data_IF_010145037928
#
_entry.id   IF_010145037928
#
_cell.length_a   1.000
_cell.length_b   1.000
_cell.length_c   1.000
_cell.angle_alpha   90.00
_cell.angle_beta   90.00
_cell.angle_gamma   90.00
#
_symmetry.space_group_name_H-M   'P 1'
#
loop_
_entity.id
_entity.type
_entity.pdbx_description
1 polymer ?
#
# COMPACT_ATOMS: atom_id res chain seq x y z
N UNK A 1 -16.55 -16.96 2.21
CA UNK A 1 -15.76 -15.51 2.33
C UNK A 1 -14.99 -15.41 1.75
N UNK A 2 -14.43 -14.46 0.46
CA UNK A 2 -13.35 -14.61 -0.82
C UNK A 2 -12.31 -14.28 0.20
N UNK A 3 -11.81 -14.06 1.72
CA UNK A 3 -10.51 -14.03 1.85
C UNK A 3 -10.04 -12.09 1.77
N UNK A 4 -10.50 -11.18 0.99
CA UNK A 4 -10.20 -10.21 0.80
C UNK A 4 -10.17 -9.29 -0.45
N UNK A 5 -10.76 -10.23 -1.34
CA UNK A 5 -10.04 -10.24 -2.43
C UNK A 5 -10.90 -9.04 -3.18
N UNK A 6 -11.86 -8.71 -2.08
CA UNK A 6 -13.30 -7.38 -2.89
C UNK A 6 -12.34 -6.20 -2.62
N UNK A 7 -11.98 -5.68 -1.51
CA UNK A 7 -11.24 -5.12 -0.86
C UNK A 7 -9.91 -4.64 -1.85
N UNK A 8 -9.43 -5.69 -1.87
CA UNK A 8 -7.87 -5.86 -3.11
C UNK A 8 -7.98 -5.11 -4.07
N UNK A 9 -9.36 -5.46 -4.96
CA UNK A 9 -9.37 -5.56 -6.46
C UNK A 9 -9.94 -3.16 -6.27
N UNK A 10 -10.66 -3.55 -5.32
CA UNK A 10 -11.16 -1.95 -5.17
C UNK A 10 -10.22 -0.89 -4.68
N UNK A 11 -9.05 -1.43 -4.15
CA UNK A 11 -7.94 -0.88 -3.82
C UNK A 11 -7.01 -0.18 -5.29
N UNK A 12 -6.92 -1.68 -5.73
CA UNK A 12 -6.37 -1.61 -7.55
C UNK A 12 -6.74 -0.80 -7.91
N UNK A 13 -8.06 -0.66 -8.57
CA UNK A 13 -8.96 0.09 -9.45
C UNK A 13 -9.30 1.46 -9.31
N UNK A 14 -8.96 2.27 -7.75
CA UNK A 14 -9.18 3.20 -7.27
C UNK A 14 -9.11 4.24 -8.37
N UNK A 15 -7.60 4.00 -9.91
CA UNK A 15 -7.37 5.15 -9.90
C UNK A 15 -6.65 6.56 -9.37
N UNK A 16 -6.46 6.47 -7.72
CA UNK A 16 -6.01 7.61 -7.44
C UNK A 16 -4.61 7.98 -7.30
N UNK A 17 -4.08 8.88 -7.52
CA UNK A 17 -2.71 8.91 -7.31
C UNK A 17 -1.73 9.00 -6.29
N UNK A 18 -0.86 8.46 -5.69
CA UNK A 18 -0.54 8.55 -4.71
C UNK A 18 -0.91 7.29 -3.59
N UNK A 19 -1.64 6.32 -4.07
CA UNK A 19 -2.20 5.27 -3.48
C UNK A 19 -0.59 4.38 -3.19
N UNK A 20 -0.89 3.39 -2.09
CA UNK A 20 0.28 1.84 -2.03
C UNK A 20 -0.70 1.16 -1.39
N UNK A 21 -0.63 0.19 -2.58
CA UNK A 21 -1.36 -1.32 -2.18
C UNK A 21 -0.76 -1.80 -1.50
N UNK A 22 -0.96 -3.21 -0.67
CA UNK A 22 0.11 -3.87 0.31
C UNK A 22 -0.96 -5.36 0.09
N UNK A 23 -0.44 -6.53 0.09
CA UNK A 23 -1.40 -7.94 0.84
C UNK A 23 -2.09 -6.98 2.14
N UNK A 24 -2.90 -8.18 2.43
CA UNK A 24 -3.96 -7.93 3.59
C UNK A 24 -2.64 -8.55 4.81
N UNK A 25 -2.70 -8.20 6.01
CA UNK A 25 -2.16 -8.05 6.71
C UNK A 25 -0.16 -8.18 6.83
N UNK A 26 -0.13 -7.34 5.86
CA UNK A 26 1.45 -7.00 5.30
C UNK A 26 1.62 -5.72 5.90
N UNK A 27 1.47 -5.35 7.50
CA UNK A 27 1.91 -4.30 7.99
C UNK A 27 3.22 -3.82 7.83
N UNK A 28 4.45 -5.04 8.19
CA UNK A 28 5.74 -4.42 7.42
C UNK A 28 6.10 -3.71 5.93
N UNK A 29 5.41 -3.96 5.08
CA UNK A 29 5.61 -3.75 3.56
C UNK A 29 5.17 -2.48 3.33
N UNK A 30 3.83 -1.91 4.79
CA UNK A 30 3.23 -0.95 4.62
C UNK A 30 3.91 0.30 5.34
N UNK A 31 4.74 -0.24 6.03
CA UNK A 31 5.52 0.55 7.26
C UNK A 31 6.96 1.28 6.57
N UNK A 32 7.16 0.32 5.81
CA UNK A 32 8.71 0.64 4.99
C UNK A 32 7.80 1.55 3.75
N UNK A 33 6.71 1.30 3.04
CA UNK A 33 6.60 2.29 2.15
C UNK A 33 6.04 3.90 2.04
N UNK A 34 5.45 3.56 3.94
CA UNK A 34 5.13 5.00 4.45
C UNK A 34 6.66 5.59 5.12
N UNK A 35 7.85 5.04 5.28
CA UNK A 35 8.80 4.97 5.70
C UNK A 35 9.80 6.29 4.85
N UNK A 36 9.57 5.41 3.63
CA UNK A 36 10.07 6.25 2.21
C UNK A 36 9.31 7.19 1.91
N UNK A 37 8.06 7.16 1.82
CA UNK A 37 6.86 8.67 1.38
C UNK A 37 7.79 9.22 2.53
N UNK A 38 8.01 9.60 3.82
CA UNK A 38 7.88 10.43 4.60
C UNK A 38 9.35 11.04 4.47
N UNK A 39 9.80 10.38 3.77
CA UNK A 39 11.45 11.06 3.27
C UNK A 39 12.51 10.73 3.98
N UNK A 40 12.70 9.33 4.88
CA UNK A 40 13.58 9.08 5.06
C UNK A 40 14.49 7.92 4.29
N UNK A 41 13.80 7.56 2.66
CA UNK A 41 14.51 7.37 1.60
C UNK A 41 15.36 8.42 0.73
N UNK A 42 15.42 9.76 1.61
CA UNK A 42 16.21 10.50 0.62
C UNK A 42 17.68 10.40 1.23
N UNK A 43 18.72 10.04 0.38
CA UNK A 43 19.66 10.29 -0.12
C UNK A 43 19.85 10.58 -1.81
N UNK A 44 18.92 10.76 -2.49
CA UNK A 44 19.28 11.41 -3.99
C UNK A 44 18.39 12.28 -4.03
#
# INVERSE_FOLDING_TARGET
>A
SFGGITPLLTMLSSCACGLTVVNIDNGYGAAVAAHFILGAGDSR
#
